data_IF_477773987099
#
_entry.id   IF_477773987099
#
_cell.length_a   1.000
_cell.length_b   1.000
_cell.length_c   1.000
_cell.angle_alpha   90.00
_cell.angle_beta   90.00
_cell.angle_gamma   90.00
#
_symmetry.space_group_name_H-M   'P 1'
#
loop_
_entity.id
_entity.type
_entity.pdbx_description
1 polymer ?
#
# COMPACT_ATOMS: atom_id res chain seq x y z
N UNK A 1 42.71 -48.01 -25.85
CA UNK A 1 43.74 -47.25 -26.18
C UNK A 1 42.43 -46.29 -27.21
N UNK A 2 42.80 -45.08 -27.53
CA UNK A 2 42.44 -44.27 -26.61
C UNK A 2 40.73 -43.36 -26.19
N UNK A 3 40.99 -43.37 -25.05
CA UNK A 3 39.45 -42.59 -24.43
C UNK A 3 40.15 -41.13 -25.18
N UNK A 4 38.85 -40.16 -25.42
CA UNK A 4 38.76 -39.44 -26.25
C UNK A 4 38.95 -38.46 -24.83
N UNK A 5 40.05 -37.99 -23.97
CA UNK A 5 40.45 -36.98 -23.02
C UNK A 5 39.67 -35.02 -24.15
N UNK A 6 39.04 -34.95 -23.02
CA UNK A 6 38.27 -33.94 -23.35
C UNK A 6 39.01 -32.83 -23.31
N UNK A 7 39.15 -31.59 -24.46
CA UNK A 7 39.97 -30.43 -24.04
C UNK A 7 39.01 -29.65 -24.03
N UNK A 8 37.72 -29.62 -23.47
CA UNK A 8 36.79 -28.21 -23.77
C UNK A 8 37.36 -27.18 -22.32
N UNK A 9 38.03 -25.97 -22.92
CA UNK A 9 38.34 -24.63 -21.79
C UNK A 9 36.86 -24.80 -21.43
N UNK A 10 36.69 -24.85 -20.33
CA UNK A 10 35.35 -24.00 -19.72
C UNK A 10 35.87 -23.02 -19.19
N UNK A 11 36.05 -21.49 -19.74
CA UNK A 11 36.11 -20.35 -19.38
C UNK A 11 34.88 -20.04 -18.42
N UNK A 12 35.25 -20.06 -16.70
CA UNK A 12 34.20 -19.46 -15.86
C UNK A 12 34.80 -17.87 -16.02
N UNK A 13 34.10 -17.41 -16.34
CA UNK A 13 34.10 -15.92 -16.54
C UNK A 13 33.81 -15.37 -14.85
N UNK A 14 35.18 -15.27 -14.22
CA UNK A 14 35.32 -14.89 -12.78
C UNK A 14 34.80 -13.19 -12.60
N UNK A 15 33.54 -13.11 -11.99
CA UNK A 15 33.01 -12.03 -11.86
C UNK A 15 33.35 -11.66 -10.68
N UNK A 16 34.47 -10.68 -10.75
CA UNK A 16 35.13 -9.91 -10.14
C UNK A 16 33.98 -8.52 -9.78
N UNK A 17 33.44 -8.69 -8.62
CA UNK A 17 32.61 -7.99 -7.80
C UNK A 17 33.72 -6.65 -7.82
N UNK A 18 33.29 -5.49 -8.32
CA UNK A 18 33.73 -4.03 -8.00
C UNK A 18 33.45 -4.04 -6.67
N UNK A 19 34.89 -2.85 -6.50
CA UNK A 19 34.56 -2.29 -4.44
C UNK A 19 33.10 -1.50 -4.66
N UNK A 20 32.83 -1.97 -3.52
CA UNK A 20 31.33 -1.72 -3.10
C UNK A 20 31.01 0.43 -2.73
N UNK A 21 30.60 0.93 -3.72
CA UNK A 21 30.86 2.00 -4.08
C UNK A 21 29.31 2.81 -2.77
N UNK A 22 29.94 3.39 -1.70
CA UNK A 22 29.05 4.58 -0.74
C UNK A 22 28.21 5.92 -1.38
N UNK A 23 27.05 5.59 -1.03
CA UNK A 23 26.05 7.19 -1.18
C UNK A 23 25.44 7.27 -0.17
N UNK A 24 25.86 8.47 0.05
CA UNK A 24 24.32 9.07 1.35
C UNK A 24 23.32 9.36 0.69
N UNK A 25 22.35 9.12 1.51
CA UNK A 25 20.96 10.26 1.00
C UNK A 25 20.84 11.05 1.87
N UNK A 26 20.32 11.71 1.29
CA UNK A 26 19.57 13.25 2.44
C UNK A 26 18.21 13.53 2.12
N UNK A 27 17.11 13.31 2.99
CA UNK A 27 15.65 12.88 2.50
C UNK A 27 15.09 14.21 3.05
N UNK A 28 13.43 14.73 3.06
CA UNK A 28 13.04 15.26 3.68
C UNK A 28 12.27 14.83 5.12
N UNK A 29 11.40 15.59 5.03
CA UNK A 29 10.25 15.06 6.59
C UNK A 29 9.35 13.48 6.72
N UNK A 30 9.29 13.16 4.87
CA UNK A 30 8.91 12.31 4.61
C UNK A 30 9.52 11.12 3.98
N UNK A 31 10.94 11.04 4.33
CA UNK A 31 11.89 10.39 3.73
C UNK A 31 12.04 10.16 2.08
N UNK A 32 11.63 11.32 1.15
CA UNK A 32 11.70 11.60 -0.35
C UNK A 32 13.09 12.05 -0.02
N UNK A 33 13.95 11.15 -1.24
CA UNK A 33 15.25 11.77 -1.51
C UNK A 33 15.07 13.49 -2.04
N UNK A 34 16.32 14.23 -1.87
CA UNK A 34 16.20 15.43 -1.99
C UNK A 34 17.92 15.78 -2.64
N UNK A 35 18.52 14.62 -2.39
CA UNK A 35 20.09 14.56 -2.75
C UNK A 35 20.76 13.85 -2.23
N UNK A 36 21.40 13.07 -3.20
CA UNK A 36 22.47 11.80 -2.80
C UNK A 36 24.00 12.47 -3.03
N UNK A 37 24.90 12.77 -1.75
CA UNK A 37 26.03 12.68 -1.77
C UNK A 37 27.29 11.27 -2.24
N UNK A 38 28.73 11.22 -2.78
CA UNK A 38 29.37 10.36 -2.48
C UNK A 38 29.74 10.03 -1.29
N UNK A 39 30.78 9.27 -1.23
CA UNK A 39 32.32 8.96 0.07
C UNK A 39 32.83 10.31 0.11
N UNK A 40 33.11 11.17 -0.32
CA UNK A 40 34.09 12.21 -0.23
C UNK A 40 32.75 14.07 0.08
N UNK A 41 31.87 13.28 0.18
CA UNK A 41 30.75 14.44 0.69
C UNK A 41 31.07 15.28 -1.15
N UNK A 42 30.77 14.85 -2.00
CA UNK A 42 30.82 15.56 -3.62
C UNK A 42 29.05 15.29 -3.67
N UNK A 43 28.33 15.87 -4.22
CA UNK A 43 27.17 16.02 -4.66
C UNK A 43 26.96 15.17 -6.21
N UNK A 44 26.24 13.84 -5.58
CA UNK A 44 26.15 12.36 -6.47
C UNK A 44 24.54 12.58 -7.75
N UNK A 45 24.06 13.52 -6.92
CA UNK A 45 22.34 13.70 -7.39
C UNK A 45 21.73 14.58 -6.85
N UNK A 46 21.19 15.59 -7.04
CA UNK A 46 20.12 16.15 -6.29
C UNK A 46 18.70 16.52 -7.12
N UNK A 47 17.34 16.61 -6.81
CA UNK A 47 16.09 17.24 -7.41
C UNK A 47 16.02 18.51 -7.44
N UNK A 48 16.19 18.98 -6.77
CA UNK A 48 16.29 20.57 -6.16
C UNK A 48 17.15 21.18 -6.97
N UNK A 49 18.17 20.79 -7.39
CA UNK A 49 19.14 21.09 -7.95
C UNK A 49 19.13 21.05 -9.97
N UNK A 50 18.65 19.56 -10.04
CA UNK A 50 17.87 19.25 -11.59
C UNK A 50 16.92 20.55 -11.67
N UNK A 51 15.54 21.03 -10.89
CA UNK A 51 14.96 21.94 -10.95
C UNK A 51 15.35 23.91 -11.21
N UNK A 52 16.48 23.55 -10.20
CA UNK A 52 16.96 25.27 -10.27
C UNK A 52 17.59 25.57 -11.09
N UNK A 53 18.86 24.96 -11.42
CA UNK A 53 20.00 25.46 -12.02
C UNK A 53 19.97 24.59 -14.00
N UNK A 54 18.93 24.00 -13.70
CA UNK A 54 19.08 23.16 -15.33
C UNK A 54 20.48 22.45 -16.03
N UNK A 55 21.12 22.36 -15.08
CA UNK A 55 22.70 21.51 -15.19
C UNK A 55 22.53 20.35 -14.61
N UNK A 56 22.59 19.57 -15.39
CA UNK A 56 23.10 18.18 -15.31
C UNK A 56 24.23 18.00 -15.44
N UNK A 57 25.34 18.99 -14.97
CA UNK A 57 26.85 18.36 -15.80
C UNK A 57 27.56 18.06 -14.69
N UNK A 58 26.86 17.57 -13.24
CA UNK A 58 27.74 17.00 -11.96
C UNK A 58 26.87 15.89 -11.79
N UNK A 59 26.20 15.59 -12.05
CA UNK A 59 25.29 13.95 -11.69
C UNK A 59 25.96 12.90 -12.20
N UNK A 60 26.64 12.29 -11.34
CA UNK A 60 27.36 11.34 -11.47
C UNK A 60 27.03 9.79 -10.93
N UNK A 61 25.37 9.76 -10.71
CA UNK A 61 24.65 8.46 -10.36
C UNK A 61 23.12 9.25 -11.14
N UNK A 62 22.50 8.48 -11.85
CA UNK A 62 20.98 8.69 -11.27
C UNK A 62 20.50 7.64 -10.06
N UNK A 63 19.20 8.70 -9.15
CA UNK A 63 18.24 8.06 -8.50
C UNK A 63 17.13 7.32 -8.50
N UNK A 64 16.55 6.38 -8.80
CA UNK A 64 15.53 5.94 -9.08
C UNK A 64 14.51 6.09 -8.38
N UNK A 65 14.70 6.45 -7.12
CA UNK A 65 14.07 6.40 -5.66
C UNK A 65 13.20 7.94 -6.16
N UNK A 66 11.56 7.59 -5.46
CA UNK A 66 10.79 9.05 -5.67
C UNK A 66 10.09 9.19 -4.39
N UNK A 67 9.03 9.82 -4.42
CA UNK A 67 7.94 9.59 -3.06
C UNK A 67 8.31 8.36 -2.38
N UNK A 68 7.68 8.22 -1.51
CA UNK A 68 7.99 6.77 -0.43
C UNK A 68 7.51 5.88 -1.21
N UNK A 69 8.06 4.75 -1.49
CA UNK A 69 6.81 3.47 -1.87
C UNK A 69 6.97 3.63 -3.71
N UNK A 70 7.65 4.88 -4.40
CA UNK A 70 7.65 4.73 -6.07
C UNK A 70 9.38 4.57 -6.30
N UNK A 71 8.98 3.92 -7.13
CA UNK A 71 10.46 3.91 -7.87
C UNK A 71 9.92 4.60 -9.73
N UNK A 72 10.86 5.21 -9.96
CA UNK A 72 10.79 5.76 -11.61
C UNK A 72 11.21 4.63 -12.56
N UNK A 73 10.55 4.53 -13.06
CA UNK A 73 10.58 3.88 -14.36
C UNK A 73 10.96 4.91 -15.98
N UNK A 74 12.27 4.83 -16.17
CA UNK A 74 12.92 5.60 -17.33
C UNK A 74 12.27 4.98 -18.66
N UNK A 75 12.09 3.81 -19.05
CA UNK A 75 11.14 3.48 -20.22
C UNK A 75 9.78 4.47 -20.68
N UNK A 76 8.73 4.46 -19.21
CA UNK A 76 7.64 5.09 -19.65
C UNK A 76 8.09 6.36 -19.09
N UNK A 77 8.66 7.04 -18.26
CA UNK A 77 8.37 7.99 -17.39
C UNK A 77 7.53 8.01 -16.03
N UNK A 78 6.84 7.11 -15.65
CA UNK A 78 6.10 6.56 -14.75
C UNK A 78 6.74 6.73 -13.46
N UNK A 79 5.68 6.59 -12.45
CA UNK A 79 6.18 5.79 -11.46
C UNK A 79 5.22 5.08 -11.04
N UNK A 80 6.76 3.93 -10.55
CA UNK A 80 6.19 1.99 -10.11
C UNK A 80 5.83 2.25 -8.57
N UNK A 81 4.51 2.08 -8.43
CA UNK A 81 4.19 2.04 -6.61
C UNK A 81 3.55 0.80 -6.29
N UNK A 82 4.64 -0.37 -6.58
CA UNK A 82 4.26 -2.06 -6.55
C UNK A 82 2.87 -2.66 -6.95
N UNK A 83 2.00 -2.33 -6.96
CA UNK A 83 0.53 -2.47 -7.70
C UNK A 83 0.11 -1.65 -8.54
N UNK A 84 0.46 -0.32 -8.84
CA UNK A 84 0.25 0.54 -9.48
C UNK A 84 1.13 1.89 -10.55
N UNK A 85 1.15 2.13 -11.53
CA UNK A 85 2.12 2.86 -12.39
C UNK A 85 1.43 4.71 -11.70
N UNK A 86 2.35 5.29 -11.24
CA UNK A 86 1.80 6.40 -11.06
C UNK A 86 2.29 7.40 -12.56
N UNK A 87 1.62 8.53 -12.51
CA UNK A 87 1.70 9.72 -13.49
C UNK A 87 1.79 10.85 -12.87
N UNK A 88 3.50 11.36 -12.77
CA UNK A 88 3.80 12.05 -11.66
C UNK A 88 3.55 13.94 -12.79
N UNK A 89 3.27 13.55 -13.54
CA UNK A 89 2.67 15.18 -14.38
C UNK A 89 1.04 15.30 -14.29
N UNK A 90 0.53 14.42 -14.31
CA UNK A 90 -0.99 14.56 -13.86
C UNK A 90 -1.46 14.64 -12.31
N UNK A 91 -0.41 13.78 -11.74
CA UNK A 91 -0.57 13.79 -10.56
C UNK A 91 -1.72 12.69 -9.93
N UNK A 92 -1.32 11.16 -10.30
CA UNK A 92 -2.64 10.27 -10.48
C UNK A 92 -2.06 8.84 -10.95
N UNK A 93 -2.74 7.57 -10.72
CA UNK A 93 -2.20 6.59 -10.91
C UNK A 93 -3.01 6.56 -12.47
N UNK A 94 -2.69 5.60 -12.80
CA UNK A 94 -2.60 5.21 -14.97
C UNK A 94 -3.80 4.02 -14.72
N UNK A 95 -3.72 3.22 -13.66
CA UNK A 95 -4.91 2.42 -13.42
C UNK A 95 -5.82 2.46 -12.49
N UNK A 96 -7.37 2.33 -12.58
CA UNK A 96 -7.91 1.74 -11.24
C UNK A 96 -7.74 1.25 -10.19
N UNK A 97 -7.84 1.55 -9.07
CA UNK A 97 -7.86 0.55 -7.51
C UNK A 97 -7.76 -0.65 -8.11
N UNK A 98 -7.23 -1.79 -7.90
CA UNK A 98 -7.28 -3.16 -7.79
C UNK A 98 -8.68 -3.18 -6.90
N UNK A 99 -8.47 -2.97 -5.44
CA UNK A 99 -9.55 -2.99 -4.57
C UNK A 99 -11.05 -2.27 -4.57
N UNK A 100 -10.69 -1.37 -5.74
CA UNK A 100 -12.27 -1.08 -6.62
C UNK A 100 -12.76 0.49 -5.70
N UNK A 101 -14.00 0.39 -5.23
CA UNK A 101 -14.29 1.92 -4.22
C UNK A 101 -14.30 1.29 -3.10
N UNK A 102 -13.55 0.63 -2.59
CA UNK A 102 -13.26 -0.09 -1.45
C UNK A 102 -12.10 1.17 -0.89
N UNK A 103 -11.23 1.43 -2.19
CA UNK A 103 -10.02 2.06 -2.05
C UNK A 103 -10.69 3.86 -1.90
N UNK A 104 -11.58 4.16 -1.86
CA UNK A 104 -12.06 5.05 -1.73
C UNK A 104 -13.19 5.90 -3.39
N UNK A 105 -13.38 6.88 -3.18
CA UNK A 105 -14.45 6.99 -4.48
C UNK A 105 -13.45 7.40 -5.53
N UNK A 106 -12.43 7.92 -5.47
CA UNK A 106 -11.52 8.35 -6.49
C UNK A 106 -10.37 7.18 -6.25
N UNK A 107 -10.68 6.28 -7.83
CA UNK A 107 -9.98 4.95 -8.16
C UNK A 107 -8.35 5.36 -8.37
N UNK A 108 -8.13 6.44 -9.03
CA UNK A 108 -6.82 6.82 -9.49
C UNK A 108 -6.17 8.17 -8.33
N UNK A 109 -6.68 8.05 -7.24
CA UNK A 109 -5.84 8.91 -6.31
C UNK A 109 -4.92 8.24 -5.65
N UNK A 110 -3.51 8.72 -5.24
CA UNK A 110 -2.52 8.43 -4.52
C UNK A 110 -2.14 8.35 -3.41
N UNK A 111 -3.21 9.54 -2.86
CA UNK A 111 -3.49 9.45 -1.65
C UNK A 111 -4.29 10.35 -0.86
N UNK A 112 -5.27 10.36 -0.08
CA UNK A 112 -6.21 11.52 0.65
C UNK A 112 -5.24 12.55 0.82
N UNK A 113 -4.01 12.79 1.53
CA UNK A 113 -3.34 14.06 1.97
C UNK A 113 -2.19 13.56 1.44
N UNK A 114 -1.39 14.26 -0.02
CA UNK A 114 0.10 13.52 0.17
C UNK A 114 1.33 14.56 1.25
N UNK A 115 0.80 15.49 1.44
CA UNK A 115 1.29 16.53 2.44
C UNK A 115 2.31 15.61 3.67
N UNK A 116 0.97 14.47 4.20
CA UNK A 116 0.98 13.81 5.85
C UNK A 116 0.47 12.73 5.57
N UNK A 117 0.19 11.79 4.12
CA UNK A 117 -0.26 10.33 4.22
C UNK A 117 0.44 10.41 2.83
N UNK A 118 1.39 8.60 3.43
CA UNK A 118 1.69 7.90 2.23
C UNK A 118 1.26 6.99 1.89
N UNK A 119 0.95 6.42 0.38
CA UNK A 119 0.19 5.20 0.42
C UNK A 119 1.51 3.89 0.24
N UNK A 120 1.88 3.25 1.25
CA UNK A 120 2.99 2.31 0.34
C UNK A 120 2.79 1.09 -0.03
N UNK A 121 1.51 0.62 0.28
CA UNK A 121 1.38 -0.58 -0.99
C UNK A 121 0.59 -0.07 -2.15
N UNK A 122 0.43 1.23 -2.57
CA UNK A 122 -0.45 1.41 -3.97
C UNK A 122 -2.03 1.07 -4.08
N UNK A 123 -2.34 0.95 -2.89
CA UNK A 123 -3.48 0.37 -2.29
C UNK A 123 -4.41 1.20 -1.40
N UNK A 124 -5.40 1.78 -1.63
CA UNK A 124 -5.31 2.71 -1.09
C UNK A 124 -6.14 2.50 0.68
N UNK A 125 -5.70 2.25 1.82
CA UNK A 125 -6.17 1.66 3.14
C UNK A 125 -6.85 0.88 3.25
N UNK A 126 -6.39 -0.63 4.15
CA UNK A 126 -7.69 -1.42 4.80
C UNK A 126 -8.24 -0.91 5.88
N UNK A 127 -8.79 0.56 5.92
CA UNK A 127 -9.71 1.26 7.06
C UNK A 127 -10.90 2.05 6.39
N UNK A 128 -10.89 1.75 4.51
CA UNK A 128 -11.78 2.09 3.91
C UNK A 128 -12.91 1.52 3.51
N UNK A 129 -13.98 2.26 3.36
CA UNK A 129 -15.70 1.19 3.63
C UNK A 129 -16.44 1.75 4.70
N UNK A 130 -15.68 1.63 5.72
CA UNK A 130 -16.68 1.54 7.28
C UNK A 130 -18.06 2.09 7.04
N UNK A 131 -18.48 3.24 6.14
CA UNK A 131 -19.65 3.65 6.63
C UNK A 131 -20.76 2.82 5.48
N UNK A 132 -20.19 2.29 4.18
CA UNK A 132 -20.92 1.50 3.37
C UNK A 132 -21.08 0.25 3.81
N UNK A 133 -20.20 -0.56 4.68
CA UNK A 133 -19.98 -1.75 5.52
C UNK A 133 -21.20 -1.44 6.40
N UNK A 134 -21.31 -0.34 7.29
CA UNK A 134 -22.48 -0.46 8.03
C UNK A 134 -23.45 0.19 7.73
N UNK A 135 -24.09 0.53 6.56
CA UNK A 135 -25.29 0.53 5.70
C UNK A 135 -25.86 -0.91 4.91
N UNK A 136 -24.81 -1.82 4.94
CA UNK A 136 -24.89 -2.84 4.41
C UNK A 136 -25.52 -4.12 6.00
N UNK A 137 -24.84 -3.85 6.41
CA UNK A 137 -25.36 -4.41 8.19
C UNK A 137 -26.79 -4.14 8.53
N UNK A 138 -27.05 -2.96 8.04
CA UNK A 138 -28.48 -1.89 8.57
C UNK A 138 -29.48 -2.91 7.82
N UNK A 139 -29.36 -3.07 6.56
CA UNK A 139 -30.12 -4.04 5.82
C UNK A 139 -30.19 -5.61 5.48
N UNK A 140 -29.08 -5.88 6.19
CA UNK A 140 -28.98 -7.63 6.27
C UNK A 140 -29.86 -8.22 7.59
N UNK A 141 -30.80 -8.76 7.07
CA UNK A 141 -32.12 -10.19 7.56
C UNK A 141 -31.19 -10.99 8.92
N UNK A 142 -29.63 -11.49 8.76
CA UNK A 142 -29.11 -11.93 9.50
C UNK A 142 -28.68 -11.62 10.52
N UNK A 143 -28.18 -9.55 10.39
CA UNK A 143 -27.96 -9.23 11.87
C UNK A 143 -29.35 -9.07 12.77
N UNK A 144 -28.58 -8.87 13.78
CA UNK A 144 -29.49 -8.91 15.35
C UNK A 144 -30.74 -7.42 14.92
N UNK A 145 -32.05 -7.53 15.24
CA UNK A 145 -32.62 -6.34 15.21
C UNK A 145 -31.91 -5.02 15.81
N UNK A 146 -31.61 -5.28 16.76
CA UNK A 146 -30.80 -4.19 17.96
C UNK A 146 -29.81 -3.34 17.14
N UNK A 147 -29.26 -4.30 16.43
CA UNK A 147 -27.52 -3.69 15.60
C UNK A 147 -28.16 -3.12 14.29
N UNK A 148 -29.56 -3.61 13.66
CA UNK A 148 -30.15 -2.95 12.46
C UNK A 148 -30.83 -1.68 12.99
N UNK A 149 -31.28 -1.75 13.69
CA UNK A 149 -32.35 -0.56 13.72
C UNK A 149 -31.40 0.49 14.66
N UNK A 150 -30.37 0.25 15.47
CA UNK A 150 -29.28 1.69 15.40
C UNK A 150 -28.73 2.09 14.24
N UNK A 151 -28.45 1.35 13.21
CA UNK A 151 -27.70 1.89 12.07
C UNK A 151 -28.90 2.63 11.66
N UNK A 152 -30.01 2.05 11.61
CA UNK A 152 -31.53 2.92 10.71
C UNK A 152 -31.64 4.26 11.32
N UNK A 153 -31.34 4.02 12.66
CA UNK A 153 -31.50 5.51 13.75
C UNK A 153 -30.82 6.44 13.36
N UNK A 154 -29.05 5.87 12.95
CA UNK A 154 -28.15 6.77 12.53
C UNK A 154 -27.92 7.59 11.55
N UNK A 155 -28.72 6.26 10.20
CA UNK A 155 -29.28 7.15 8.97
C UNK A 155 -30.07 8.06 9.14
N UNK A 156 -30.76 7.65 9.76
CA UNK A 156 -32.23 8.94 9.72
C UNK A 156 -31.80 10.28 10.17
N UNK A 157 -30.49 10.40 11.44
CA UNK A 157 -29.93 11.26 11.92
C UNK A 157 -29.21 12.14 10.81
N UNK A 158 -28.70 11.07 10.09
CA UNK A 158 -28.00 11.98 8.66
C UNK A 158 -28.71 12.25 7.92
N UNK A 159 -29.86 11.89 7.49
CA UNK A 159 -30.92 12.56 6.44
C UNK A 159 -31.42 13.87 7.27
N UNK A 160 -31.36 13.82 8.26
CA UNK A 160 -31.85 15.16 8.95
C UNK A 160 -30.97 16.08 9.27
N UNK A 161 -29.76 16.02 8.59
CA UNK A 161 -28.39 16.95 9.35
C UNK A 161 -27.98 17.04 10.35
N UNK A 162 -28.35 15.91 11.62
CA UNK A 162 -28.24 16.15 12.54
C UNK A 162 -27.08 15.34 13.26
N UNK A 163 -26.33 14.54 12.26
CA UNK A 163 -24.96 13.69 11.81
C UNK A 163 -24.47 13.69 10.95
N UNK A 164 -22.77 13.16 10.62
CA UNK A 164 -22.27 13.27 9.22
C UNK A 164 -22.14 11.99 9.19
N UNK A 165 -22.34 10.98 10.33
CA UNK A 165 -21.51 9.69 10.06
C UNK A 165 -21.95 8.59 10.79
N UNK A 166 -22.34 7.54 11.02
CA UNK A 166 -23.06 6.61 11.47
C UNK A 166 -22.18 5.91 12.00
N UNK A 167 -22.39 6.19 13.14
CA UNK A 167 -21.56 5.39 14.39
C UNK A 167 -21.51 3.89 14.70
N UNK A 168 -21.06 3.01 15.34
CA UNK A 168 -21.05 1.76 15.65
C UNK A 168 -22.28 1.83 16.70
N UNK A 169 -22.70 0.46 16.77
CA UNK A 169 -24.13 0.18 17.48
C UNK A 169 -23.24 0.05 19.03
N UNK A 170 -23.75 0.84 20.00
CA UNK A 170 -23.18 0.17 21.55
C UNK A 170 -22.86 -0.99 21.74
N UNK A 171 -21.90 -0.98 22.43
CA UNK A 171 -21.07 -2.29 22.46
C UNK A 171 -20.68 -3.38 21.73
N UNK A 172 -20.40 -2.65 20.46
CA UNK A 172 -20.20 -3.22 18.96
C UNK A 172 -19.21 -2.36 18.10
N UNK A 173 -18.31 -3.60 17.93
CA UNK A 173 -17.38 -3.31 16.99
C UNK A 173 -17.01 -3.32 15.68
N UNK A 174 -16.64 -3.31 14.21
CA UNK A 174 -16.60 -3.64 13.15
C UNK A 174 -15.29 -4.77 13.52
N UNK A 175 -15.23 -5.85 13.53
CA UNK A 175 -14.61 -6.75 13.51
C UNK A 175 -13.72 -7.75 12.20
N UNK A 176 -12.64 -7.37 12.01
CA UNK A 176 -12.28 -8.57 10.43
C UNK A 176 -12.78 -9.46 10.61
N UNK A 177 -13.11 -10.10 9.77
CA UNK A 177 -12.87 -12.06 10.13
C UNK A 177 -11.44 -12.17 10.24
N UNK A 178 -11.31 -13.55 10.71
CA UNK A 178 -10.05 -14.03 10.63
C UNK A 178 -9.22 -13.71 9.37
N UNK A 179 -8.12 -14.37 8.91
CA UNK A 179 -7.26 -14.02 7.57
C UNK A 179 -7.79 -12.56 7.14
N UNK A 180 -8.85 -11.77 7.22
CA UNK A 180 -9.05 -10.60 6.54
C UNK A 180 -8.78 -9.24 7.46
N UNK A 181 -7.49 -9.58 8.29
CA UNK A 181 -7.31 -8.17 8.41
C UNK A 181 -6.75 -7.15 8.30
N UNK A 182 -7.11 -5.70 8.67
CA UNK A 182 -6.45 -4.50 8.31
C UNK A 182 -4.74 -4.89 8.09
N UNK A 183 -4.20 -5.21 9.23
CA UNK A 183 -2.65 -5.54 8.86
C UNK A 183 -2.73 -6.34 7.72
N UNK A 184 -3.16 -6.88 7.35
CA UNK A 184 -3.14 -7.75 5.77
C UNK A 184 -3.56 -6.60 4.70
N UNK A 185 -4.45 -5.59 4.65
CA UNK A 185 -4.39 -4.71 3.69
C UNK A 185 -5.82 -4.82 3.37
N UNK A 186 -6.73 -5.68 4.23
CA UNK A 186 -8.10 -5.62 3.88
C UNK A 186 -8.77 -5.06 4.97
N UNK A 187 -9.91 -4.28 3.65
CA UNK A 187 -10.82 -3.48 4.45
C UNK A 187 -12.02 -3.55 5.22
N UNK A 188 -12.74 -2.64 5.40
CA UNK A 188 -14.28 -3.46 6.53
C UNK A 188 -15.23 -3.96 5.60
N UNK A 189 -15.05 -3.80 4.67
CA UNK A 189 -16.18 -4.91 3.77
C UNK A 189 -16.25 -6.29 4.78
N UNK A 190 -15.08 -6.88 4.96
CA UNK A 190 -14.56 -7.79 5.23
C UNK A 190 -14.73 -8.09 7.08
N UNK A 191 -15.54 -7.05 7.54
CA UNK A 191 -15.65 -6.92 8.93
C UNK A 191 -17.20 -6.92 9.14
N UNK A 192 -17.72 -7.69 10.44
CA UNK A 192 -18.35 -7.73 11.34
C UNK A 192 -18.88 -7.17 12.85
N UNK A 193 -19.92 -7.14 12.92
CA UNK A 193 -20.13 -6.40 14.05
C UNK A 193 -19.79 -7.30 15.30
N UNK A 194 -19.50 -7.16 16.24
CA UNK A 194 -19.10 -8.07 17.38
C UNK A 194 -18.95 -6.96 18.54
N UNK A 195 -19.29 -8.36 19.58
CA UNK A 195 -19.43 -7.60 21.05
C UNK A 195 -17.89 -6.30 21.34
N UNK A 196 -17.65 -6.02 22.20
CA UNK A 196 -16.01 -5.34 22.22
C UNK A 196 -15.03 -5.99 23.10
N UNK A 197 -16.19 -6.99 24.01
CA UNK A 197 -15.10 -7.69 24.77
C UNK A 197 -15.16 -9.05 23.93
N UNK A 198 -15.85 -9.33 23.48
CA UNK A 198 -14.87 -10.74 22.39
C UNK A 198 -14.21 -10.19 21.35
N UNK A 199 -14.53 -9.02 20.97
CA UNK A 199 -13.22 -8.80 19.89
C UNK A 199 -12.14 -8.29 20.69
N UNK A 200 -11.89 -8.17 21.62
CA UNK A 200 -10.99 -7.84 22.41
C UNK A 200 -10.12 -9.16 22.77
N UNK A 201 -10.74 -10.04 23.33
CA UNK A 201 -10.74 -11.36 23.71
C UNK A 201 -10.10 -12.35 22.29
N UNK A 202 -10.66 -12.32 20.95
CA UNK A 202 -9.87 -12.45 20.09
C UNK A 202 -8.61 -12.08 19.23
N UNK A 203 -8.44 -10.56 19.94
CA UNK A 203 -6.91 -10.17 19.32
C UNK A 203 -6.36 -10.44 20.22
N UNK A 204 -6.51 -10.85 21.38
CA UNK A 204 -5.64 -11.66 22.72
C UNK A 204 -5.14 -12.93 22.07
N UNK A 205 -5.79 -13.67 21.54
CA UNK A 205 -5.65 -15.36 21.22
C UNK A 205 -5.10 -15.42 19.57
N UNK A 206 -5.39 -14.19 18.69
CA UNK A 206 -4.94 -14.16 17.69
C UNK A 206 -3.87 -13.54 17.39
N UNK A 207 -3.01 -13.09 18.26
CA UNK A 207 -2.19 -12.09 18.34
C UNK A 207 -2.42 -10.91 17.06
N UNK A 208 -3.45 -10.09 17.59
CA UNK A 208 -3.75 -9.05 16.58
C UNK A 208 -4.08 -9.56 15.13
N UNK A 209 -4.30 -10.74 14.97
CA UNK A 209 -4.20 -11.43 13.52
C UNK A 209 -3.29 -11.80 12.64
N UNK A 210 -1.86 -11.72 13.66
CA UNK A 210 -0.70 -11.97 13.01
C UNK A 210 -0.67 -13.77 12.94
N UNK A 211 -1.47 -14.10 13.71
CA UNK A 211 -1.24 -15.77 14.36
C UNK A 211 -2.20 -16.46 12.89
N UNK A 212 -2.76 -15.51 12.39
CA UNK A 212 -4.28 -16.34 11.41
C UNK A 212 -3.53 -16.49 10.43
N UNK A 213 -3.50 -17.54 9.41
CA UNK A 213 -3.07 -17.00 7.86
C UNK A 213 -4.23 -16.39 7.10
N UNK A 214 -3.99 -15.47 6.14
CA UNK A 214 -5.43 -14.84 5.21
C UNK A 214 -5.65 -16.23 4.58
N UNK A 215 -7.08 -16.03 4.10
CA UNK A 215 -7.17 -16.92 4.01
C UNK A 215 -6.53 -16.60 2.13
N UNK A 216 -6.25 -17.65 1.63
CA UNK A 216 -5.86 -17.77 0.33
C UNK A 216 -7.05 -17.54 -0.74
N UNK A 217 -6.54 -16.81 -1.61
CA UNK A 217 -7.49 -17.14 -2.80
C UNK A 217 -7.68 -18.62 -3.00
N UNK A 218 -8.47 -19.46 -2.75
CA UNK A 218 -8.55 -20.50 -2.98
C UNK A 218 -9.02 -21.13 -4.50
N UNK A 219 -8.24 -20.46 -5.32
CA UNK A 219 -8.69 -20.17 -6.84
C UNK A 219 -7.63 -19.58 -7.95
N UNK A 220 -6.19 -19.99 -7.74
CA UNK A 220 -5.41 -19.85 -8.92
C UNK A 220 -5.68 -20.71 -9.55
N UNK A 221 -6.90 -21.14 -10.04
CA UNK A 221 -7.06 -22.32 -11.44
C UNK A 221 -5.62 -22.42 -11.60
N UNK A 222 -4.47 -23.24 -11.61
CA UNK A 222 -3.72 -23.79 -12.41
C UNK A 222 -4.68 -24.27 -13.76
N UNK A 223 -3.74 -24.04 -14.87
CA UNK A 223 -4.19 -24.90 -16.13
C UNK A 223 -3.13 -24.09 -16.97
N UNK A 224 -2.41 -25.39 -17.09
CA UNK A 224 -1.28 -25.77 -18.52
C UNK A 224 -1.58 -24.73 -19.39
#
# INVERSE_FOLDING_TARGET
MPQATGSGTVLYTDYRLSEPTLYYFQTDHLGTPLEVTDSDGNLAWGQLRKANDGNSDNITTDNPFRFQGQYHDEETGLHYNRHRYYDPEIGRFITQDPIGLMGGENLYQYAPNPTGWVDPLGLNGGRAGKQARLREIGQDPRQPAHVRGWIQQEQNAITQGNRTNIRNPPGYQLAHRRGYEAQKGFGYEYSEPQHTDLHRLQHRYDDKGRANQPYACGRCFIKD
#
